data_IF_586518774228
#
_entry.id   IF_586518774228
#
_cell.length_a   1.000
_cell.length_b   1.000
_cell.length_c   1.000
_cell.angle_alpha   90.00
_cell.angle_beta   90.00
_cell.angle_gamma   90.00
#
_symmetry.space_group_name_H-M   'P 1'
#
loop_
_entity.id
_entity.type
_entity.pdbx_description
1 polymer ?
#
# COMPACT_ATOMS: atom_id res chain seq x y z
N UNK A 1 -19.61 -44.74 14.42
CA UNK A 1 -18.72 -43.80 14.18
C UNK A 1 -18.74 -42.79 12.81
N UNK A 2 -18.76 -43.80 12.23
CA UNK A 2 -18.58 -43.42 10.73
C UNK A 2 -19.71 -42.37 10.05
N UNK A 3 -21.01 -42.69 10.04
CA UNK A 3 -22.08 -41.94 9.97
C UNK A 3 -22.06 -40.85 10.03
N UNK A 4 -21.41 -40.24 11.57
CA UNK A 4 -21.32 -39.04 12.46
C UNK A 4 -20.19 -38.06 11.41
N UNK A 5 -18.99 -38.85 10.88
CA UNK A 5 -18.45 -38.00 10.26
C UNK A 5 -18.72 -37.47 8.62
N UNK A 6 -19.49 -38.54 7.98
CA UNK A 6 -20.09 -38.14 6.71
C UNK A 6 -20.85 -36.66 6.78
N UNK A 7 -21.63 -36.39 7.70
CA UNK A 7 -22.76 -35.53 7.95
C UNK A 7 -22.16 -34.26 8.46
N UNK A 8 -20.75 -34.39 9.09
CA UNK A 8 -19.67 -33.51 9.52
C UNK A 8 -19.16 -32.61 8.31
N UNK A 9 -18.43 -33.87 7.17
CA UNK A 9 -17.57 -33.26 6.20
C UNK A 9 -18.94 -32.51 5.74
N UNK A 10 -20.07 -33.07 5.13
CA UNK A 10 -20.94 -32.29 4.07
C UNK A 10 -21.55 -31.24 4.53
N UNK A 11 -21.31 -30.93 5.99
CA UNK A 11 -21.78 -29.40 6.63
C UNK A 11 -20.79 -29.10 6.54
N UNK A 12 -19.33 -28.72 6.68
CA UNK A 12 -18.54 -28.15 6.38
C UNK A 12 -17.90 -27.68 4.61
N UNK A 13 -18.21 -28.84 3.85
CA UNK A 13 -18.06 -28.13 2.33
C UNK A 13 -19.35 -27.20 1.81
N UNK A 14 -20.51 -27.79 2.38
CA UNK A 14 -21.68 -26.99 2.35
C UNK A 14 -21.55 -25.22 2.78
N UNK A 15 -21.25 -25.08 4.10
CA UNK A 15 -20.87 -24.21 4.79
C UNK A 15 -19.68 -22.94 3.75
N UNK A 16 -18.48 -23.41 3.65
CA UNK A 16 -17.68 -23.06 2.79
C UNK A 16 -18.05 -22.92 1.59
N UNK A 17 -19.15 -23.48 0.65
CA UNK A 17 -19.33 -23.37 -0.75
C UNK A 17 -20.51 -21.98 -0.45
N UNK A 18 -20.92 -22.14 0.28
CA UNK A 18 -22.13 -20.72 0.94
C UNK A 18 -21.38 -19.41 0.95
N UNK A 19 -20.20 -19.59 1.59
CA UNK A 19 -19.22 -18.56 1.76
C UNK A 19 -18.85 -17.94 0.76
N UNK A 20 -18.48 -18.55 -0.18
CA UNK A 20 -17.81 -18.20 -1.80
C UNK A 20 -18.45 -17.37 -2.55
N UNK A 21 -19.91 -17.71 -2.69
CA UNK A 21 -20.82 -17.47 -3.00
C UNK A 21 -21.00 -16.05 -3.02
N UNK A 22 -20.71 -15.80 -1.70
CA UNK A 22 -20.91 -14.26 -0.80
C UNK A 22 -20.23 -13.51 -1.57
N UNK A 23 -19.00 -13.60 -1.92
CA UNK A 23 -17.56 -12.92 -2.72
C UNK A 23 -17.62 -12.18 -3.59
N UNK A 24 -18.47 -12.77 -4.55
CA UNK A 24 -18.43 -12.87 -6.08
C UNK A 24 -19.00 -11.49 -6.73
N UNK A 25 -19.50 -10.66 -5.68
CA UNK A 25 -19.90 -9.21 -6.15
C UNK A 25 -19.47 -8.08 -6.09
N UNK A 26 -18.01 -7.88 -5.47
CA UNK A 26 -16.98 -7.33 -5.25
C UNK A 26 -15.81 -6.57 -6.41
N UNK A 27 -16.86 -6.87 -7.42
CA UNK A 27 -15.45 -7.11 -8.72
C UNK A 27 -15.95 -5.56 -9.49
N UNK A 28 -14.74 -4.69 -9.19
CA UNK A 28 -14.46 -4.00 -9.97
C UNK A 28 -14.94 -1.92 -10.09
N UNK A 29 -15.59 -2.10 -9.18
CA UNK A 29 -15.91 -0.54 -9.64
C UNK A 29 -14.17 0.56 -9.48
N UNK A 30 -13.75 0.70 -10.62
CA UNK A 30 -12.03 1.59 -10.92
C UNK A 30 -12.77 2.81 -11.60
N UNK A 31 -13.18 3.27 -10.14
CA UNK A 31 -13.90 4.82 -10.74
C UNK A 31 -12.72 5.47 -11.14
N UNK A 32 -12.66 5.93 -12.13
CA UNK A 32 -11.21 6.39 -12.72
C UNK A 32 -11.21 8.49 -11.78
N UNK A 33 -10.16 8.21 -11.29
CA UNK A 33 -10.20 9.30 -10.29
C UNK A 33 -9.18 10.48 -11.64
N UNK A 34 -9.70 11.59 -11.32
CA UNK A 34 -9.19 12.73 -11.88
C UNK A 34 -7.64 12.55 -11.81
N UNK A 35 -7.05 13.37 -12.16
CA UNK A 35 -5.67 13.11 -12.81
C UNK A 35 -4.98 13.98 -11.31
N UNK A 36 -5.81 14.85 -11.12
CA UNK A 36 -5.33 16.05 -10.12
C UNK A 36 -5.40 15.07 -8.76
N UNK A 37 -6.69 14.67 -8.60
CA UNK A 37 -6.87 13.51 -7.02
C UNK A 37 -5.55 12.35 -7.30
N UNK A 38 -4.96 12.07 -7.94
CA UNK A 38 -3.72 10.71 -8.02
C UNK A 38 -2.82 12.04 -7.96
N UNK A 39 -2.16 13.10 -8.55
CA UNK A 39 -1.22 13.55 -8.26
C UNK A 39 -1.49 14.27 -6.54
N UNK A 40 -2.34 14.92 -6.10
CA UNK A 40 -2.61 14.86 -4.11
C UNK A 40 -2.20 13.71 -3.79
N UNK A 41 -2.72 12.91 -4.28
CA UNK A 41 -2.99 11.25 -3.55
C UNK A 41 -1.33 11.01 -3.52
N UNK A 42 -0.48 10.96 -4.29
CA UNK A 42 1.06 10.88 -4.75
C UNK A 42 1.49 11.71 -3.54
N UNK A 43 1.48 13.11 -3.60
CA UNK A 43 1.96 13.96 -2.66
C UNK A 43 1.68 14.02 -1.20
N UNK A 44 0.45 13.52 -0.98
CA UNK A 44 0.16 13.21 0.52
C UNK A 44 1.33 12.14 0.68
N UNK A 45 1.26 10.69 -0.05
CA UNK A 45 1.79 9.42 0.03
C UNK A 45 3.50 10.02 0.36
N UNK A 46 3.99 10.75 -0.21
CA UNK A 46 5.70 11.02 -0.60
C UNK A 46 5.92 11.86 0.59
N UNK A 47 4.97 12.63 1.54
CA UNK A 47 5.42 13.19 2.41
C UNK A 47 4.87 12.48 3.94
N UNK A 48 4.19 11.91 3.49
CA UNK A 48 3.84 10.07 5.22
C UNK A 48 4.31 9.42 5.42
N UNK A 49 5.09 8.74 3.87
CA UNK A 49 5.66 7.82 4.08
C UNK A 49 7.34 7.85 4.16
N UNK A 50 7.97 9.02 4.41
CA UNK A 50 9.35 9.49 4.52
C UNK A 50 10.00 9.56 3.49
N UNK A 51 9.56 9.32 2.12
CA UNK A 51 10.43 9.51 0.66
C UNK A 51 10.93 10.50 0.78
N UNK A 52 10.93 11.50 1.17
CA UNK A 52 11.63 13.31 1.03
C UNK A 52 12.80 13.11 1.78
N UNK A 53 12.84 11.80 2.97
CA UNK A 53 14.12 11.95 4.21
C UNK A 53 15.37 11.82 3.25
N UNK A 54 14.95 10.73 2.60
CA UNK A 54 16.33 9.95 1.97
C UNK A 54 16.34 10.54 -0.08
N UNK A 55 15.48 11.28 -0.61
CA UNK A 55 15.40 11.63 -1.85
C UNK A 55 14.99 13.08 -2.22
N UNK A 56 14.87 13.64 -0.99
CA UNK A 56 14.39 15.32 -1.30
C UNK A 56 15.99 15.91 -0.51
N UNK A 57 16.81 16.44 -1.19
CA UNK A 57 18.30 17.64 -0.52
C UNK A 57 17.51 17.97 0.95
N UNK A 58 18.31 18.14 1.47
CA UNK A 58 17.98 18.88 2.75
C UNK A 58 16.45 19.03 3.51
N UNK A 59 15.57 17.82 3.38
CA UNK A 59 14.12 17.92 3.48
C UNK A 59 13.87 17.98 5.40
N UNK A 60 15.02 17.25 6.11
CA UNK A 60 15.00 16.26 7.26
C UNK A 60 15.43 18.43 7.96
N UNK A 61 16.19 18.60 7.39
CA UNK A 61 16.78 19.71 8.00
C UNK A 61 16.05 20.94 8.17
N UNK A 62 15.00 21.15 6.79
CA UNK A 62 14.65 21.92 6.91
C UNK A 62 12.73 21.47 7.29
N UNK A 63 12.57 20.83 7.97
CA UNK A 63 11.54 20.36 9.03
C UNK A 63 10.08 20.33 7.31
N UNK A 64 10.91 19.70 6.00
CA UNK A 64 9.89 19.85 4.76
C UNK A 64 9.74 21.09 4.37
N UNK A 65 10.31 21.91 4.79
CA UNK A 65 10.18 23.57 3.91
C UNK A 65 11.37 23.54 3.17
N UNK A 66 11.07 22.33 1.57
CA UNK A 66 11.30 22.21 0.21
C UNK A 66 10.62 22.75 -1.04
N UNK A 67 10.79 23.57 -1.67
CA UNK A 67 10.22 23.50 -2.83
C UNK A 67 9.36 22.40 -3.73
N UNK A 68 8.43 22.09 -4.02
CA UNK A 68 8.34 20.50 -4.51
C UNK A 68 8.78 20.32 -5.32
N UNK A 69 9.17 21.38 -6.99
CA UNK A 69 9.63 21.08 -7.63
C UNK A 69 11.62 20.80 -7.34
N UNK A 70 11.63 20.36 -6.43
CA UNK A 70 13.17 20.02 -5.75
C UNK A 70 12.87 18.65 -4.99
N UNK A 71 11.69 18.09 -4.43
CA UNK A 71 11.17 16.58 -4.09
C UNK A 71 11.55 15.70 -5.13
N UNK A 72 12.34 14.45 -4.42
CA UNK A 72 12.53 13.27 -5.56
C UNK A 72 13.75 13.28 -6.05
N UNK A 73 14.35 14.30 -5.90
CA UNK A 73 15.79 14.65 -7.18
C UNK A 73 16.76 13.86 -6.65
N UNK A 74 16.47 13.13 -5.91
CA UNK A 74 18.23 12.29 -5.37
C UNK A 74 18.69 13.22 -3.98
N UNK A 75 19.44 12.11 -3.02
CA UNK A 75 20.62 12.55 -2.36
C UNK A 75 21.77 12.18 -2.50
N UNK A 76 22.38 13.39 -2.00
CA UNK A 76 24.24 13.12 -2.16
C UNK A 76 25.02 12.92 -0.77
N UNK A 77 23.91 12.19 -0.17
CA UNK A 77 24.65 12.36 1.36
C UNK A 77 24.84 10.70 1.22
N UNK A 78 25.80 10.16 1.39
CA UNK A 78 26.10 8.95 1.51
C UNK A 78 25.27 8.15 2.51
N UNK A 79 24.02 7.85 3.28
CA UNK A 79 22.90 7.26 4.06
C UNK A 79 23.64 5.61 4.37
N UNK A 80 24.26 5.67 5.49
CA UNK A 80 24.88 4.18 6.04
C UNK A 80 23.94 3.24 6.41
N UNK A 81 23.47 2.41 5.59
CA UNK A 81 22.80 1.16 6.09
C UNK A 81 23.74 -0.26 6.26
N UNK A 82 22.67 -0.99 6.67
CA UNK A 82 23.54 -2.69 6.84
C UNK A 82 23.77 -2.89 5.72
N UNK A 83 23.45 -2.49 4.52
CA UNK A 83 23.41 -2.80 2.76
C UNK A 83 24.59 -1.60 2.31
N UNK A 84 25.19 -0.96 3.10
CA UNK A 84 26.43 -0.09 2.55
C UNK A 84 26.17 1.52 2.59
N UNK A 85 26.48 1.99 2.10
CA UNK A 85 26.37 3.57 1.59
C UNK A 85 25.61 3.90 0.30
N UNK A 86 24.35 4.20 0.20
CA UNK A 86 24.10 5.08 -0.99
C UNK A 86 24.63 6.49 -0.90
#
# INVERSE_FOLDING_TARGET
MRFIDEHRATLIVSMCASLCILQADAAETTSAHPKSDRIDRGRYLVKTTGCNDCHTPAYAERAGDVPESQWLIGHTLGWQGPWGTT
#
